data_IF_076898585495
#
_entry.id   IF_076898585495
#
_cell.length_a   1.000
_cell.length_b   1.000
_cell.length_c   1.000
_cell.angle_alpha   90.00
_cell.angle_beta   90.00
_cell.angle_gamma   90.00
#
_symmetry.space_group_name_H-M   'P 1'
#
loop_
_entity.id
_entity.type
_entity.pdbx_description
1 polymer ?
#
# COMPACT_ATOMS: atom_id res chain seq x y z
N UNK A 1 -0.50 -29.40 16.56
CA UNK A 1 0.16 -28.45 17.53
C UNK A 1 1.39 -28.28 17.68
N UNK A 2 2.23 -27.56 17.57
CA UNK A 2 3.65 -27.57 17.95
C UNK A 2 4.29 -26.54 18.92
N UNK A 3 5.79 -27.23 19.70
CA UNK A 3 6.05 -26.61 20.95
C UNK A 3 7.35 -26.58 20.29
N UNK A 4 7.93 -25.13 20.58
CA UNK A 4 8.80 -24.25 20.03
C UNK A 4 10.08 -24.30 21.31
N UNK A 5 11.24 -24.72 21.02
CA UNK A 5 12.21 -24.91 22.41
C UNK A 5 12.26 -23.73 23.02
N UNK A 6 11.77 -22.55 22.52
CA UNK A 6 11.18 -21.16 23.54
C UNK A 6 10.00 -21.50 24.44
N UNK A 7 9.08 -22.68 24.68
CA UNK A 7 8.00 -23.36 25.10
C UNK A 7 6.97 -22.47 24.46
N UNK A 8 6.84 -21.77 23.56
CA UNK A 8 5.44 -20.87 22.63
C UNK A 8 4.91 -22.25 22.07
N UNK A 9 3.91 -22.21 22.05
CA UNK A 9 2.97 -23.28 21.66
C UNK A 9 2.08 -22.57 20.22
N UNK A 10 2.19 -23.18 19.17
CA UNK A 10 1.56 -23.04 18.07
C UNK A 10 0.88 -23.67 17.19
N UNK A 11 -0.90 -23.33 16.71
CA UNK A 11 -1.05 -24.34 15.90
C UNK A 11 -0.89 -24.55 14.17
N UNK A 12 -0.26 -25.84 13.93
CA UNK A 12 -0.12 -25.51 12.58
C UNK A 12 -0.86 -26.75 12.01
N UNK A 13 -0.56 -26.17 10.34
CA UNK A 13 -1.25 -27.09 9.05
C UNK A 13 -0.36 -27.53 8.53
N UNK A 14 -0.08 -28.64 8.15
CA UNK A 14 0.96 -29.49 7.43
C UNK A 14 0.21 -30.08 6.15
N UNK A 15 0.14 -29.64 4.64
CA UNK A 15 -0.49 -30.10 3.73
C UNK A 15 0.81 -30.61 2.79
N UNK A 16 0.02 -30.87 1.87
CA UNK A 16 0.95 -31.51 -0.11
C UNK A 16 -0.13 -30.36 -0.91
N UNK A 17 1.03 -29.16 -0.93
CA UNK A 17 0.96 -28.50 -2.28
C UNK A 17 0.59 -29.28 -3.69
N UNK A 18 -0.42 -28.12 -4.35
CA UNK A 18 -0.75 -29.03 -5.86
C UNK A 18 0.51 -29.82 -6.25
N UNK A 19 1.96 -29.28 -6.20
CA UNK A 19 2.66 -29.28 -7.03
C UNK A 19 3.67 -30.65 -6.16
N UNK A 20 2.78 -31.35 -5.30
CA UNK A 20 3.56 -32.41 -4.37
C UNK A 20 4.33 -31.69 -3.05
N UNK A 21 4.96 -30.69 -2.59
CA UNK A 21 5.61 -30.45 -1.79
C UNK A 21 5.27 -30.61 -0.73
N UNK A 22 5.39 -30.93 0.74
CA UNK A 22 5.22 -30.87 2.04
C UNK A 22 5.11 -29.63 2.15
N UNK A 23 4.68 -28.64 2.81
CA UNK A 23 4.43 -26.96 3.35
C UNK A 23 3.68 -26.99 4.47
N UNK A 24 4.53 -26.52 5.52
CA UNK A 24 3.68 -25.85 6.69
C UNK A 24 3.20 -24.40 6.80
N UNK A 25 2.03 -24.18 7.38
CA UNK A 25 1.54 -22.52 7.60
C UNK A 25 1.09 -22.93 9.01
N UNK A 26 1.41 -21.76 9.86
CA UNK A 26 1.33 -21.40 11.27
C UNK A 26 -0.28 -20.86 11.57
N UNK A 27 -1.32 -21.47 11.87
CA UNK A 27 -2.62 -21.03 12.04
C UNK A 27 -2.67 -19.62 13.39
N UNK A 28 -2.04 -19.79 14.12
CA UNK A 28 -1.49 -19.11 15.32
C UNK A 28 -0.80 -19.73 16.90
N UNK A 29 -0.85 -19.08 17.97
CA UNK A 29 -0.35 -19.24 18.88
C UNK A 29 -1.26 -19.18 19.75
N UNK A 30 -0.74 -20.22 21.07
CA UNK A 30 -1.87 -20.19 22.32
C UNK A 30 -0.81 -19.68 23.28
N UNK A 31 -1.71 -18.52 23.96
CA UNK A 31 -3.09 -18.33 24.58
C UNK A 31 -3.84 -17.59 23.53
N UNK A 32 -3.17 -16.71 22.68
CA UNK A 32 -3.99 -15.96 21.81
C UNK A 32 -4.89 -16.51 21.18
N UNK A 33 -4.88 -17.98 20.90
CA UNK A 33 -5.97 -18.66 20.25
C UNK A 33 -6.17 -20.19 21.30
N UNK A 34 -7.25 -20.23 20.68
CA UNK A 34 -8.02 -21.44 21.83
C UNK A 34 -8.22 -22.53 20.52
N UNK A 35 -8.04 -23.89 21.46
CA UNK A 35 -7.60 -25.26 20.23
C UNK A 35 -9.36 -25.33 19.67
N UNK A 36 -10.60 -24.64 20.56
CA UNK A 36 -11.70 -24.70 19.20
C UNK A 36 -11.57 -23.64 17.81
N UNK A 37 -11.18 -22.65 18.54
CA UNK A 37 -10.77 -21.66 17.45
C UNK A 37 -9.70 -22.58 16.32
N UNK A 38 -8.58 -22.69 16.72
CA UNK A 38 -7.72 -23.67 15.86
C UNK A 38 -8.49 -24.81 14.63
N UNK A 39 -9.41 -25.23 15.66
CA UNK A 39 -10.19 -26.19 14.88
C UNK A 39 -10.69 -26.29 14.16
N UNK A 40 -11.97 -25.11 14.14
CA UNK A 40 -12.32 -24.28 12.74
C UNK A 40 -12.02 -23.85 11.90
N UNK A 41 -10.56 -22.65 12.06
CA UNK A 41 -9.93 -22.34 11.49
C UNK A 41 -9.17 -23.43 10.41
N UNK A 42 -8.78 -24.47 11.02
CA UNK A 42 -8.18 -25.87 10.32
C UNK A 42 -9.30 -26.27 9.09
N UNK A 43 -10.76 -26.48 9.97
CA UNK A 43 -11.60 -26.81 8.52
C UNK A 43 -11.84 -26.02 7.27
N UNK A 44 -12.27 -24.24 7.59
CA UNK A 44 -11.84 -23.40 7.13
C UNK A 44 -10.75 -24.17 5.61
N UNK A 45 -9.42 -23.44 6.20
CA UNK A 45 -8.36 -23.88 5.37
C UNK A 45 -8.73 -25.43 5.01
N UNK A 46 -9.15 -26.59 5.09
CA UNK A 46 -9.20 -27.65 4.31
C UNK A 46 -10.50 -27.53 3.24
N UNK A 47 -11.39 -26.60 3.25
CA UNK A 47 -11.83 -26.25 2.89
C UNK A 47 -11.51 -25.91 1.44
N UNK A 48 -10.62 -24.86 1.78
CA UNK A 48 -10.38 -23.87 0.44
C UNK A 48 -9.53 -24.86 0.11
N UNK A 49 -8.54 -25.40 0.70
CA UNK A 49 -7.93 -26.56 -0.63
C UNK A 49 -8.77 -27.42 -1.52
N UNK A 50 -9.95 -27.81 -0.74
CA UNK A 50 -11.07 -29.13 -1.09
C UNK A 50 -11.53 -28.14 -2.19
N UNK A 51 -11.63 -26.65 -2.85
CA UNK A 51 -11.34 -25.94 -3.20
C UNK A 51 -10.66 -25.68 -4.46
N UNK A 52 -9.47 -26.08 -4.33
CA UNK A 52 -8.47 -26.48 -5.72
C UNK A 52 -7.52 -25.11 -5.22
N UNK A 53 -7.89 -24.27 -4.47
CA UNK A 53 -6.75 -23.13 -4.37
C UNK A 53 -5.66 -23.89 -2.97
N UNK A 54 -4.43 -23.47 -3.09
CA UNK A 54 -3.94 -23.33 -1.79
C UNK A 54 -3.62 -22.02 -1.20
N UNK A 55 -4.44 -22.70 0.32
CA UNK A 55 -4.57 -21.79 1.26
C UNK A 55 -3.23 -20.62 1.60
N UNK A 56 -1.97 -21.23 1.32
CA UNK A 56 -0.78 -20.19 2.06
C UNK A 56 -0.89 -19.27 0.71
N UNK A 57 -0.77 -19.81 -0.44
CA UNK A 57 -0.29 -18.95 -1.56
C UNK A 57 -2.02 -17.78 -1.22
N UNK A 58 -3.23 -17.87 -1.20
CA UNK A 58 -4.29 -17.08 -0.80
C UNK A 58 -3.62 -16.15 0.59
N UNK A 59 -3.11 -16.26 1.45
CA UNK A 59 -2.39 -15.78 2.66
C UNK A 59 -1.57 -14.68 1.96
N UNK A 60 -0.59 -15.41 1.33
CA UNK A 60 0.29 -14.23 0.62
C UNK A 60 -0.21 -13.13 0.00
N UNK A 61 -1.01 -13.68 -1.07
CA UNK A 61 -1.90 -12.53 -1.50
C UNK A 61 -2.65 -11.99 -0.83
N UNK A 62 -3.57 -12.31 -0.07
CA UNK A 62 -4.05 -11.36 1.19
C UNK A 62 -3.00 -10.31 1.75
N UNK A 63 -2.40 -10.52 2.29
CA UNK A 63 -1.07 -9.84 2.28
C UNK A 63 -0.43 -8.87 1.59
N UNK A 64 0.44 -8.97 0.39
CA UNK A 64 0.25 -8.44 -0.98
C UNK A 64 -0.99 -7.49 -0.71
N UNK A 65 -2.15 -7.53 -0.88
CA UNK A 65 -3.24 -6.52 -1.44
C UNK A 65 -3.51 -5.64 -0.01
N UNK A 66 -2.89 -6.22 0.84
CA UNK A 66 -3.19 -5.16 2.20
C UNK A 66 -2.16 -4.25 2.59
N UNK A 67 -0.88 -4.58 2.03
CA UNK A 67 0.17 -4.05 2.10
C UNK A 67 0.31 -2.82 0.71
N UNK A 68 -0.65 -3.34 -0.36
CA UNK A 68 -0.83 -2.39 -1.28
C UNK A 68 -1.83 -1.49 -1.37
N UNK A 69 -3.02 -2.11 -0.63
CA UNK A 69 -4.27 -0.77 0.02
C UNK A 69 -3.72 -0.21 1.15
N UNK A 70 -2.63 -0.45 2.31
CA UNK A 70 -2.24 0.90 3.00
C UNK A 70 -1.11 1.35 1.95
N UNK A 71 -0.32 0.68 1.14
CA UNK A 71 0.71 2.24 0.49
C UNK A 71 -0.18 3.00 -0.08
N UNK A 72 -1.51 2.71 -1.14
CA UNK A 72 -2.39 3.42 -1.64
C UNK A 72 -2.94 3.97 -0.87
N UNK A 73 -3.41 4.11 0.83
CA UNK A 73 -3.75 5.01 1.56
C UNK A 73 -3.30 6.21 2.18
N UNK A 74 -1.78 5.46 2.11
CA UNK A 74 -0.33 6.92 2.47
C UNK A 74 -0.47 7.49 1.36
N UNK A 75 0.07 6.45 -0.22
CA UNK A 75 0.25 7.42 -1.15
C UNK A 75 -1.01 8.88 -1.12
N UNK A 76 -2.47 8.06 -1.06
CA UNK A 76 -3.29 9.48 -1.38
C UNK A 76 -3.31 10.28 0.26
N UNK A 77 -2.89 10.03 1.09
CA UNK A 77 -2.38 10.98 2.16
C UNK A 77 -1.72 11.92 1.92
N UNK A 78 -0.53 11.30 1.41
CA UNK A 78 0.89 12.30 0.79
C UNK A 78 0.59 13.07 -0.19
N UNK A 79 -0.69 13.11 -0.79
CA UNK A 79 -0.94 14.08 -1.94
C UNK A 79 -1.46 15.26 -1.22
N UNK A 80 -0.45 16.29 -0.75
CA UNK A 80 -1.24 17.99 0.01
C UNK A 80 -1.30 18.46 -1.40
N UNK A 81 -2.48 19.85 -0.91
CA UNK A 81 -2.66 20.76 -1.63
C UNK A 81 -0.94 21.47 -2.15
N UNK A 82 -0.26 21.43 -1.41
CA UNK A 82 0.82 21.90 -1.75
C UNK A 82 1.87 21.24 -3.04
N UNK A 83 1.68 19.96 -3.08
CA UNK A 83 2.26 19.15 -4.39
C UNK A 83 1.12 19.61 -5.54
N UNK A 84 -0.25 19.39 -5.36
CA UNK A 84 -1.34 19.72 -6.41
C UNK A 84 -0.59 20.82 -7.11
N UNK A 85 -0.37 22.17 -6.50
CA UNK A 85 -0.05 23.42 -6.64
C UNK A 85 1.53 23.37 -7.51
N UNK A 86 2.33 22.42 -6.96
CA UNK A 86 3.22 22.27 -7.56
C UNK A 86 3.63 21.33 -9.24
N UNK A 87 2.96 20.68 -9.06
CA UNK A 87 2.14 19.72 -10.32
C UNK A 87 1.57 21.05 -11.41
N UNK A 88 0.39 22.11 -10.96
CA UNK A 88 0.00 22.68 -11.48
C UNK A 88 1.15 24.18 -12.37
N UNK A 89 2.31 24.29 -10.89
CA UNK A 89 2.97 25.37 -11.42
C UNK A 89 3.67 24.78 -12.59
N UNK A 90 4.90 23.26 -12.21
CA UNK A 90 5.49 22.71 -13.35
C UNK A 90 4.76 22.39 -14.47
N UNK A 91 3.81 21.95 -14.59
CA UNK A 91 3.30 21.28 -15.77
C UNK A 91 2.26 22.27 -16.70
N UNK A 92 2.04 23.49 -16.08
CA UNK A 92 0.99 24.34 -17.20
C UNK A 92 1.73 25.70 -16.91
N UNK A 93 2.04 25.95 -16.00
CA UNK A 93 2.55 27.40 -15.95
C UNK A 93 4.31 27.87 -16.02
N UNK A 94 5.12 26.61 -15.94
CA UNK A 94 6.41 27.05 -16.05
C UNK A 94 6.78 26.16 -17.47
N UNK A 95 7.90 26.47 -18.26
CA UNK A 95 8.82 26.34 -19.15
C UNK A 95 9.30 25.00 -18.59
N UNK A 96 9.29 23.58 -19.47
CA UNK A 96 9.90 22.37 -19.11
C UNK A 96 10.72 22.34 -20.15
N UNK A 97 11.38 20.97 -19.72
CA UNK A 97 12.83 20.70 -20.65
C UNK A 97 11.74 19.18 -20.91
N UNK A 98 12.01 18.52 -22.56
CA UNK A 98 11.90 16.89 -22.57
C UNK A 98 12.81 16.42 -22.34
N UNK A 99 13.05 15.03 -22.02
CA UNK A 99 14.00 13.95 -22.63
C UNK A 99 14.78 14.45 -23.12
N UNK A 100 14.13 15.14 -24.34
CA UNK A 100 15.01 15.45 -26.00
C UNK A 100 16.32 16.50 -25.98
N UNK A 101 15.79 17.41 -25.04
CA UNK A 101 16.21 18.71 -24.25
C UNK A 101 15.65 19.60 -25.16
N UNK A 102 14.14 19.62 -25.94
CA UNK A 102 13.50 20.25 -26.12
C UNK A 102 12.81 21.26 -25.56
N UNK A 103 12.81 22.73 -25.16
CA UNK A 103 12.07 23.76 -24.11
C UNK A 103 10.20 23.31 -25.01
N UNK A 104 9.79 23.18 -23.82
CA UNK A 104 8.18 23.38 -24.12
C UNK A 104 7.73 24.39 -23.57
N UNK A 105 6.75 25.35 -24.02
CA UNK A 105 6.75 26.37 -23.33
C UNK A 105 5.63 26.25 -22.30
N UNK A 106 5.77 27.43 -20.92
CA UNK A 106 4.65 27.32 -20.61
C UNK A 106 3.23 28.14 -20.59
N UNK A 107 2.29 28.76 -20.03
CA UNK A 107 1.08 29.34 -19.98
C UNK A 107 1.54 31.01 -20.39
N UNK A 108 2.81 30.87 -19.69
CA UNK A 108 3.28 32.55 -19.06
C UNK A 108 4.71 33.07 -19.43
N UNK A 109 4.67 34.27 -19.45
CA UNK A 109 6.16 34.98 -19.81
C UNK A 109 7.11 34.39 -18.78
N UNK A 110 8.35 34.55 -18.01
CA UNK A 110 9.16 34.38 -17.14
C UNK A 110 8.82 35.34 -16.34
N UNK A 111 8.43 36.55 -16.23
CA UNK A 111 8.28 37.26 -15.11
C UNK A 111 7.11 36.80 -14.58
N UNK A 112 5.76 36.39 -15.38
CA UNK A 112 4.72 36.09 -14.76
C UNK A 112 4.54 34.35 -14.20
N UNK A 113 5.67 33.78 -14.74
CA UNK A 113 5.98 32.50 -13.89
C UNK A 113 6.12 32.94 -12.47
N UNK A 114 7.42 33.50 -12.31
CA UNK A 114 8.21 33.93 -11.00
C UNK A 114 6.76 34.45 -10.22
N UNK A 115 6.28 35.58 -10.74
CA UNK A 115 5.46 36.18 -9.63
C UNK A 115 3.76 35.13 -9.94
N UNK A 116 3.16 34.15 -10.40
CA UNK A 116 2.06 33.43 -10.28
C UNK A 116 3.12 32.20 -9.40
N UNK A 117 4.03 31.71 -8.97
CA UNK A 117 4.45 30.92 -8.11
C UNK A 117 5.12 31.51 -6.77
N UNK A 118 5.07 32.92 -6.84
CA UNK A 118 5.22 33.81 -5.28
C UNK A 118 4.12 33.61 -4.81
N UNK A 119 2.68 33.98 -5.51
CA UNK A 119 1.78 34.37 -5.13
C UNK A 119 1.20 33.18 -4.87
N UNK A 120 0.84 32.12 -5.34
CA UNK A 120 0.22 30.62 -5.06
C UNK A 120 1.17 29.84 -3.77
N UNK A 121 2.57 30.33 -3.26
CA UNK A 121 3.09 30.23 -2.38
C UNK A 121 2.72 30.68 -1.60
N UNK A 122 2.97 32.46 -1.25
CA UNK A 122 2.62 33.39 0.00
C UNK A 122 1.51 32.76 0.33
N UNK A 123 0.14 32.42 -0.06
CA UNK A 123 -0.99 32.40 0.14
C UNK A 123 -1.49 31.35 0.19
N UNK A 124 -2.01 30.69 -0.55
CA UNK A 124 -2.91 29.02 -0.64
C UNK A 124 -2.18 28.08 0.25
N UNK A 125 -0.20 27.91 -0.44
CA UNK A 125 0.50 26.78 0.12
C UNK A 125 0.66 27.21 1.23
N UNK A 126 0.92 28.55 1.77
CA UNK A 126 1.30 28.77 3.38
C UNK A 126 0.37 28.69 4.44
N UNK A 127 -0.92 28.92 3.62
CA UNK A 127 -2.04 28.86 4.59
C UNK A 127 -2.78 26.77 4.81
N UNK A 128 -2.61 26.37 3.61
CA UNK A 128 -3.09 25.07 3.37
C UNK A 128 -2.47 24.16 2.22
N UNK A 129 -1.56 24.35 2.44
CA UNK A 129 -0.33 23.64 1.52
C UNK A 129 -0.13 22.04 2.70
N UNK A 130 -0.22 21.64 3.40
CA UNK A 130 -0.23 20.89 4.33
C UNK A 130 -1.50 19.84 4.48
N UNK A 131 -2.25 20.43 4.08
CA UNK A 131 -3.94 19.74 4.17
C UNK A 131 -4.11 18.91 2.69
N UNK A 132 -4.71 17.77 3.00
CA UNK A 132 -4.60 16.79 2.19
C UNK A 132 -5.84 17.38 0.69
N UNK A 133 -5.45 17.48 -0.35
CA UNK A 133 -5.83 17.69 -1.59
C UNK A 133 -7.03 16.55 -2.13
N UNK A 134 -6.92 15.89 -1.50
CA UNK A 134 -8.63 14.56 -1.94
C UNK A 134 -9.50 14.43 -1.13
N UNK A 135 -9.48 15.76 -0.13
CA UNK A 135 -10.86 15.89 0.97
C UNK A 135 -11.26 17.10 0.37
N UNK A 136 -10.67 18.13 -0.66
CA UNK A 136 -11.48 18.39 -1.26
C UNK A 136 -12.41 18.79 -2.28
#
# INVERSE_FOLDING_TARGET
MSVQKTGKKRFIYRFRRTDGKLVEMTIGYFPQMQLAEDRIKLQELKKIRESGYCPRELREQQKINELQLKKAQENKSKFTIKKMIDLYLTEYIQDRHTKDGKVIKGARKLKGQNEVRRTLYADPVQVLGNKSAVLF
#
